data_IF_838486985103
#
_entry.id   IF_838486985103
#
_cell.length_a   1.000
_cell.length_b   1.000
_cell.length_c   1.000
_cell.angle_alpha   90.00
_cell.angle_beta   90.00
_cell.angle_gamma   90.00
#
_symmetry.space_group_name_H-M   'P 1'
#
loop_
_entity.id
_entity.type
_entity.pdbx_description
1 polymer ?
#
# COMPACT_ATOMS: atom_id res chain seq x y z
N UNK A 1 19.55 -14.59 -33.40
CA UNK A 1 19.40 -13.39 -32.29
C UNK A 1 18.05 -13.15 -32.22
N UNK A 2 17.75 -13.77 -30.91
CA UNK A 2 16.39 -13.19 -30.13
C UNK A 2 16.55 -11.86 -29.85
N UNK A 3 15.22 -10.90 -30.08
CA UNK A 3 14.97 -9.75 -29.70
C UNK A 3 14.90 -9.53 -28.33
N UNK A 4 15.52 -8.61 -27.59
CA UNK A 4 15.04 -8.31 -25.81
C UNK A 4 13.41 -7.96 -25.92
N UNK A 5 12.91 -8.54 -25.32
CA UNK A 5 11.67 -8.33 -25.38
C UNK A 5 11.59 -6.77 -24.69
N UNK A 6 10.30 -5.69 -24.63
CA UNK A 6 10.49 -4.61 -24.13
C UNK A 6 10.31 -4.54 -22.17
N UNK A 7 11.08 -4.56 -21.67
CA UNK A 7 10.79 -4.83 -19.90
C UNK A 7 10.01 -3.25 -20.24
N UNK A 8 8.74 -3.38 -19.56
CA UNK A 8 8.50 -2.16 -19.27
C UNK A 8 9.93 -1.48 -18.22
N UNK A 9 9.99 -0.35 -18.26
CA UNK A 9 10.91 0.48 -18.07
C UNK A 9 10.38 0.53 -16.28
N UNK A 10 11.19 -0.71 -15.40
CA UNK A 10 11.04 -0.30 -13.91
C UNK A 10 11.14 0.63 -13.83
N UNK A 11 10.14 1.09 -12.89
CA UNK A 11 10.48 2.82 -12.38
C UNK A 11 11.34 2.29 -10.84
N UNK A 12 12.50 1.69 -10.69
CA UNK A 12 13.54 1.39 -10.15
C UNK A 12 13.51 2.89 -9.28
N UNK A 13 13.01 3.66 -9.06
CA UNK A 13 13.57 5.11 -8.05
C UNK A 13 12.29 5.87 -7.62
N UNK A 14 10.64 5.12 -7.94
CA UNK A 14 9.36 5.63 -7.17
C UNK A 14 9.02 4.52 -7.05
N UNK A 15 8.54 4.24 -5.67
CA UNK A 15 7.88 3.54 -4.91
C UNK A 15 6.34 3.77 -5.14
N UNK A 16 5.25 3.40 -5.55
CA UNK A 16 4.14 3.98 -5.81
C UNK A 16 2.71 2.50 -5.03
N UNK A 17 2.50 2.85 -3.90
CA UNK A 17 0.84 2.51 -3.45
C UNK A 17 -0.31 3.55 -3.98
N UNK A 18 -1.19 2.45 -4.38
CA UNK A 18 -2.21 2.89 -4.02
C UNK A 18 -3.31 2.30 -2.99
N UNK A 19 -4.20 3.23 -2.23
CA UNK A 19 -4.83 3.11 -1.09
C UNK A 19 -6.95 2.72 -1.95
N UNK A 20 -7.71 2.11 -1.00
CA UNK A 20 -8.90 1.75 -1.57
C UNK A 20 -9.77 2.46 -0.09
N UNK A 21 -10.99 2.72 -0.50
CA UNK A 21 -11.98 2.50 0.65
C UNK A 21 -12.09 1.15 1.28
N UNK A 22 -12.64 0.50 -0.35
CA UNK A 22 -13.44 -0.69 -0.20
C UNK A 22 -12.29 -1.93 -0.34
N UNK A 23 -12.95 -3.03 -0.13
CA UNK A 23 -11.88 -4.59 -0.47
C UNK A 23 -12.04 -4.33 -2.15
N UNK A 24 -11.62 -5.43 -2.98
CA UNK A 24 -11.29 -5.27 -4.23
C UNK A 24 -11.27 -4.01 -5.01
N UNK A 25 -10.36 -3.05 -4.65
CA UNK A 25 -10.22 -2.00 -5.44
C UNK A 25 -11.20 -0.89 -5.82
N UNK A 26 -12.38 -1.07 -4.73
CA UNK A 26 -13.64 -0.21 -4.78
C UNK A 26 -13.69 0.98 -4.27
N UNK A 27 -14.36 1.87 -4.39
CA UNK A 27 -14.46 2.75 -3.71
C UNK A 27 -14.18 4.34 -3.74
N UNK A 28 -13.46 4.94 -2.95
CA UNK A 28 -12.24 5.87 -3.29
C UNK A 28 -11.27 5.87 -3.55
N UNK A 29 -10.26 6.10 -4.07
CA UNK A 29 -8.88 5.75 -4.25
C UNK A 29 -7.90 6.83 -4.10
N UNK A 30 -6.95 6.79 -3.07
CA UNK A 30 -5.77 7.49 -3.41
C UNK A 30 -4.55 6.97 -3.65
N UNK A 31 -3.33 8.03 -4.62
CA UNK A 31 -2.53 7.50 -5.26
C UNK A 31 -1.33 7.96 -3.69
N UNK A 32 0.01 7.15 -3.40
CA UNK A 32 0.71 7.76 -2.02
C UNK A 32 2.46 7.48 -3.31
N UNK A 33 3.02 8.38 -3.18
CA UNK A 33 4.50 8.01 -3.48
C UNK A 33 5.41 8.93 -2.60
N UNK A 34 5.04 9.02 -1.53
CA UNK A 34 5.47 9.51 -0.32
C UNK A 34 5.33 9.05 1.21
N UNK A 35 5.93 9.38 2.04
CA UNK A 35 5.44 8.67 3.70
C UNK A 35 4.73 9.55 4.12
N UNK A 36 3.83 9.52 4.71
CA UNK A 36 2.71 10.15 5.19
C UNK A 36 2.01 9.31 6.70
N UNK A 37 3.03 10.06 7.75
CA UNK A 37 2.54 10.57 9.06
C UNK A 37 1.53 10.25 9.68
N UNK A 38 0.26 10.71 8.88
CA UNK A 38 -1.31 10.92 9.23
C UNK A 38 -2.08 11.43 7.96
N UNK A 39 -3.00 9.78 7.24
CA UNK A 39 -3.92 9.87 6.47
C UNK A 39 -4.75 10.60 6.70
N UNK A 40 -5.25 10.98 8.12
CA UNK A 40 -6.80 11.67 7.81
C UNK A 40 -6.16 13.32 7.92
N UNK A 41 -5.02 14.06 8.20
CA UNK A 41 -4.29 14.93 7.74
C UNK A 41 -4.09 15.15 6.11
N UNK A 42 -4.36 14.03 5.38
CA UNK A 42 -3.74 13.65 3.79
C UNK A 42 -5.34 14.14 3.56
N UNK A 43 -6.48 14.28 3.98
CA UNK A 43 -8.27 13.73 3.59
C UNK A 43 -8.44 13.22 3.56
N UNK A 44 -7.95 12.02 3.76
CA UNK A 44 -8.58 10.27 3.47
C UNK A 44 -10.02 9.92 4.70
N UNK A 45 -10.98 10.11 4.21
CA UNK A 45 -12.20 10.04 4.91
C UNK A 45 -12.46 9.21 6.02
N UNK A 46 -11.61 7.95 6.05
CA UNK A 46 -11.81 6.68 6.97
C UNK A 46 -10.29 6.46 8.05
N UNK A 47 -10.54 6.22 8.87
CA UNK A 47 -9.76 5.41 9.54
C UNK A 47 -9.24 4.09 9.01
N UNK A 48 -9.85 3.17 7.92
CA UNK A 48 -9.71 2.23 7.71
C UNK A 48 -9.41 2.06 6.20
N UNK A 49 -8.50 1.32 5.46
CA UNK A 49 -8.19 1.11 4.22
C UNK A 49 -9.12 -0.57 3.71
N UNK A 50 -10.25 -0.71 2.79
CA UNK A 50 -10.33 -1.67 2.28
C UNK A 50 -9.40 -2.79 1.22
N UNK A 51 -8.85 -2.00 0.81
CA UNK A 51 -7.91 -2.90 -0.33
C UNK A 51 -6.45 -2.14 -0.70
N UNK A 52 -5.50 -2.69 -1.09
CA UNK A 52 -4.13 -1.86 -1.30
C UNK A 52 -3.38 -2.69 -2.83
N UNK A 53 -2.95 -1.71 -3.51
CA UNK A 53 -2.21 -2.24 -4.77
C UNK A 53 -0.63 -1.74 -4.65
N UNK A 54 0.20 -2.42 -4.95
CA UNK A 54 1.51 -2.27 -4.80
C UNK A 54 2.29 -1.84 -6.04
N UNK A 55 2.25 -0.83 -6.83
CA UNK A 55 2.51 -0.37 -7.73
C UNK A 55 3.96 -0.90 -8.04
N UNK A 56 4.89 -0.69 -7.23
CA UNK A 56 6.19 -0.49 -7.02
C UNK A 56 7.02 -0.42 -5.34
N UNK A 57 7.85 -1.24 -5.36
CA UNK A 57 8.47 -0.68 -3.65
C UNK A 57 7.90 -1.74 -2.64
N UNK A 58 8.29 -1.54 -1.74
CA UNK A 58 7.78 -2.00 -0.42
C UNK A 58 7.38 -0.93 0.20
N UNK A 59 6.66 -1.11 1.41
CA UNK A 59 5.66 -0.18 1.95
C UNK A 59 5.49 -1.08 3.61
N UNK A 60 5.52 -0.09 4.69
CA UNK A 60 4.62 -0.75 5.96
C UNK A 60 3.61 0.53 6.45
N UNK A 61 1.97 -0.04 6.14
CA UNK A 61 1.00 0.73 6.81
C UNK A 61 1.00 0.50 8.59
N UNK A 62 0.59 1.42 8.90
CA UNK A 62 0.45 1.39 10.75
C UNK A 62 -0.96 1.69 11.02
N UNK A 63 -1.37 1.06 12.22
CA UNK A 63 -2.64 1.63 12.91
C UNK A 63 -3.01 2.83 13.28
N UNK A 64 -2.32 3.29 13.88
CA UNK A 64 -2.00 4.78 13.89
C UNK A 64 -1.46 5.87 13.24
N UNK A 65 -1.59 7.13 13.72
CA UNK A 65 -0.61 8.13 13.30
C UNK A 65 0.55 8.28 13.75
N UNK A 66 1.96 8.38 12.96
CA UNK A 66 3.36 8.63 13.62
C UNK A 66 3.61 7.28 13.84
N UNK A 67 3.64 6.33 12.55
CA UNK A 67 4.01 4.98 12.82
C UNK A 67 3.85 3.89 13.96
N UNK A 68 2.40 4.04 14.29
CA UNK A 68 2.54 3.11 15.68
C UNK A 68 1.39 2.01 15.33
N UNK A 69 1.15 1.35 16.38
CA UNK A 69 0.28 0.18 16.43
C UNK A 69 1.01 -0.93 15.65
N UNK A 70 0.24 -1.84 15.48
CA UNK A 70 -0.04 -2.85 14.82
C UNK A 70 0.71 -2.35 13.10
N UNK A 71 1.54 -3.28 12.46
CA UNK A 71 2.45 -2.47 11.09
C UNK A 71 1.93 -3.90 10.34
N UNK A 72 1.83 -3.79 8.92
CA UNK A 72 2.04 -4.69 8.11
C UNK A 72 3.13 -4.43 6.85
N UNK A 73 3.29 -5.04 6.35
CA UNK A 73 4.37 -5.10 5.19
C UNK A 73 3.35 -5.58 3.74
N UNK A 74 3.54 -4.31 3.21
CA UNK A 74 3.29 -4.29 1.78
C UNK A 74 4.03 -4.55 0.34
N UNK A 75 3.92 -5.64 -0.24
CA UNK A 75 5.21 -5.84 -1.33
C UNK A 75 4.99 -5.65 -2.91
N UNK A 76 5.46 -5.77 -3.33
CA UNK A 76 5.37 -5.19 -4.85
C UNK A 76 5.56 -6.92 -5.54
N UNK A 77 6.25 -7.76 -5.11
CA UNK A 77 6.23 -8.72 -5.66
C UNK A 77 5.70 -9.82 -4.71
N UNK A 78 4.96 -9.58 -4.04
CA UNK A 78 3.54 -10.75 -3.34
C UNK A 78 2.66 -10.62 -5.14
N UNK A 79 1.70 -11.62 -4.79
CA UNK A 79 0.66 -11.99 -6.17
C UNK A 79 0.31 -10.62 -6.79
N UNK A 80 0.88 -10.14 -7.66
CA UNK A 80 1.00 -9.08 -9.07
C UNK A 80 0.61 -7.56 -7.93
N UNK A 81 1.07 -7.69 -6.77
CA UNK A 81 1.32 -6.40 -5.47
C UNK A 81 0.14 -5.87 -5.09
N UNK A 82 -0.83 -7.32 -5.16
CA UNK A 82 -2.28 -7.25 -5.12
C UNK A 82 -3.23 -7.63 -3.69
N UNK A 83 -3.21 -6.71 -3.05
CA UNK A 83 -4.14 -7.02 -1.90
C UNK A 83 -5.60 -6.47 -1.61
N UNK A 84 -6.51 -7.68 -1.81
CA UNK A 84 -7.99 -7.03 -1.77
C UNK A 84 -8.63 -7.18 -0.65
N UNK A 85 -8.36 -8.15 0.50
CA UNK A 85 -9.37 -8.08 1.48
C UNK A 85 -7.86 -7.83 2.48
N UNK A 86 -8.54 -7.50 3.96
CA UNK A 86 -7.71 -7.08 5.20
C UNK A 86 -7.30 -8.64 5.32
N UNK A 87 -7.70 -9.52 5.36
CA UNK A 87 -7.28 -10.86 5.69
C UNK A 87 -5.59 -11.03 4.85
N UNK A 88 -5.33 -10.54 3.78
CA UNK A 88 -3.93 -10.50 2.98
C UNK A 88 -3.26 -9.94 3.65
N UNK A 89 -3.13 -9.19 4.14
CA UNK A 89 -1.97 -7.97 4.78
C UNK A 89 -2.36 -7.73 6.53
N UNK A 90 -3.51 -7.97 7.01
CA UNK A 90 -3.81 -8.32 8.69
C UNK A 90 -3.53 -9.90 9.18
N UNK A 91 -2.26 -10.33 9.27
CA UNK A 91 -1.98 -11.36 9.82
C UNK A 91 -2.99 -11.98 11.43
N UNK A 92 -2.60 -10.67 12.22
CA UNK A 92 -3.61 -10.98 14.04
C UNK A 92 -4.68 -10.13 13.83
N UNK A 93 -4.27 -8.94 13.52
CA UNK A 93 -5.54 -7.85 13.92
C UNK A 93 -6.63 -8.02 13.30
N UNK A 94 -6.65 -8.89 12.32
CA UNK A 94 -7.99 -8.62 11.29
C UNK A 94 -8.57 -7.08 11.25
N UNK A 95 -7.98 -6.14 11.16
CA UNK A 95 -8.32 -4.92 10.95
C UNK A 95 -8.01 -4.50 9.98
N UNK A 96 -8.67 -3.52 9.05
CA UNK A 96 -8.55 -2.60 8.06
C UNK A 96 -8.08 -1.79 8.39
N UNK A 97 -7.86 -1.38 9.85
CA UNK A 97 -7.46 0.04 10.28
C UNK A 97 -6.14 0.66 10.20
N UNK A 98 -5.57 1.60 9.67
CA UNK A 98 -4.33 2.29 8.82
C UNK A 98 -4.79 3.79 8.67
N UNK A 99 -3.74 4.29 9.50
CA UNK A 99 -3.40 5.68 9.72
C UNK A 99 -1.84 6.31 9.49
N UNK A 100 -1.32 5.17 9.37
CA UNK A 100 0.04 6.54 8.37
C UNK A 100 0.79 4.81 7.51
N UNK A 101 1.71 5.27 6.73
CA UNK A 101 2.67 4.69 5.75
C UNK A 101 3.13 5.13 5.52
N UNK A 102 4.89 4.58 4.90
CA UNK A 102 6.04 4.94 4.82
C UNK A 102 6.49 4.00 4.26
N UNK A 103 7.27 4.16 2.84
CA UNK A 103 8.28 3.71 2.16
C UNK A 103 9.60 2.54 3.40
N UNK A 104 9.68 1.31 3.05
CA UNK A 104 10.95 0.89 3.07
C UNK A 104 12.40 1.33 2.50
N UNK A 105 12.92 2.10 2.97
CA UNK A 105 14.28 2.37 2.31
C UNK A 105 15.17 1.27 1.98
N UNK A 106 15.24 0.36 1.00
CA UNK A 106 16.17 -0.61 0.68
C UNK A 106 17.86 -0.08 0.80
#
# INVERSE_FOLDING_TARGET
>A
VPKPCPSRPQDHGRSRLMLFEEENFQGKRAEMSDDCPSLPALGWGSSTVGSFLVRSGAWVCSQYPGYRGFQYLLESDSPAGEYKHVREWGSHAQTGQVQSIRRVQQ
#
